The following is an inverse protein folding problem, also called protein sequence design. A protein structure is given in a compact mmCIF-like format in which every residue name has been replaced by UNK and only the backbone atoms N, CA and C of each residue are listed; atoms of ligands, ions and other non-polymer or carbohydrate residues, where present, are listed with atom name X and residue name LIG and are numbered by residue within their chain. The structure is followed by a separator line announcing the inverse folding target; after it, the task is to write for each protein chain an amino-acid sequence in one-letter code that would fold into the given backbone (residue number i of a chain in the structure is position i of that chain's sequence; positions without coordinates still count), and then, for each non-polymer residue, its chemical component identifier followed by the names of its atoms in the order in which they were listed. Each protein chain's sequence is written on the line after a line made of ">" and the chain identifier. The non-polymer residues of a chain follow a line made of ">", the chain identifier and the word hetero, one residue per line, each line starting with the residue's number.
data_IF_609546771320
#
_entry.id   IF_609546771320
#
_cell.length_a   1.000
_cell.length_b   1.000
_cell.length_c   1.000
_cell.angle_alpha   90.00
_cell.angle_beta   90.00
_cell.angle_gamma   90.00
#
_symmetry.space_group_name_H-M   'P 1'
#
loop_
_entity.id
_entity.type
_entity.pdbx_description
1 polymer ?
#
# COMPACT_ATOMS: atom_id res chain seq x y z
N UNK A 1 2.07 10.91 -1.21
CA UNK A 1 2.09 10.72 -2.57
C UNK A 1 1.34 9.78 -2.35
N UNK A 2 0.31 9.59 -3.79
CA UNK A 2 -0.68 8.84 -4.24
C UNK A 2 -0.37 7.01 -4.46
N UNK A 3 -1.27 6.33 -4.11
CA UNK A 3 -1.12 4.91 -4.01
C UNK A 3 -2.34 4.19 -4.48
N UNK A 4 -2.29 3.73 -5.96
CA UNK A 4 -3.50 3.00 -6.45
C UNK A 4 -3.16 1.21 -5.93
N UNK A 5 -4.16 0.51 -5.78
CA UNK A 5 -4.39 -0.41 -4.99
C UNK A 5 -5.35 -1.47 -5.15
N UNK A 6 -4.94 -2.83 -6.44
CA UNK A 6 -5.75 -3.92 -6.99
C UNK A 6 -5.73 -5.05 -5.64
N UNK A 7 -6.75 -4.99 -5.57
CA UNK A 7 -7.14 -6.92 -4.64
C UNK A 7 -7.88 -7.22 -5.91
N UNK A 8 -7.26 -8.49 -6.07
CA UNK A 8 -7.82 -9.54 -7.25
C UNK A 8 -8.47 -11.16 -6.53
N UNK A 9 -8.97 -11.69 -6.73
CA UNK A 9 -8.92 -13.27 -6.69
C UNK A 9 -9.26 -13.93 -8.14
N UNK A 10 -8.56 -14.61 -7.89
CA UNK A 10 -8.35 -16.34 -9.22
C UNK A 10 -8.54 -17.34 -8.65
N UNK A 11 -9.44 -18.37 -9.92
CA UNK A 11 -9.38 -19.12 -9.63
C UNK A 11 -7.45 -20.06 -9.41
N UNK A 12 -7.84 -21.09 -8.48
CA UNK A 12 -6.85 -21.47 -8.00
C UNK A 12 -5.66 -21.65 -8.96
N UNK A 13 -4.44 -21.32 -8.99
CA UNK A 13 -3.22 -21.92 -10.02
C UNK A 13 -2.35 -22.62 -9.17
N UNK A 14 -1.80 -23.89 -9.86
CA UNK A 14 -0.98 -24.75 -9.43
C UNK A 14 0.70 -24.42 -9.80
N UNK A 15 1.00 -23.58 -10.83
CA UNK A 15 2.30 -23.43 -11.18
C UNK A 15 2.62 -22.04 -11.38
N UNK A 16 1.77 -21.30 -10.23
CA UNK A 16 2.34 -19.63 -10.17
C UNK A 16 3.29 -19.60 -9.42
N UNK A 17 4.45 -19.17 -9.22
CA UNK A 17 5.18 -18.47 -8.42
C UNK A 17 4.10 -17.01 -7.16
N UNK A 18 4.00 -17.81 -6.14
CA UNK A 18 3.68 -17.06 -4.94
C UNK A 18 3.77 -16.46 -3.86
N UNK A 19 5.67 -15.92 -4.44
CA UNK A 19 6.21 -14.81 -3.83
C UNK A 19 6.17 -13.65 -3.91
N UNK A 20 6.30 -12.52 -2.88
CA UNK A 20 5.80 -11.19 -2.87
C UNK A 20 7.30 -10.66 -3.95
N UNK A 21 6.27 -9.96 -5.04
CA UNK A 21 7.59 -9.05 -5.81
C UNK A 21 7.55 -7.88 -5.56
N UNK A 22 8.81 -6.98 -5.63
CA UNK A 22 9.03 -6.01 -5.57
C UNK A 22 10.13 -5.47 -6.42
N UNK A 23 9.06 -4.21 -7.49
CA UNK A 23 9.52 -3.82 -8.67
C UNK A 23 9.43 -2.55 -8.84
N UNK A 24 10.41 -1.31 -8.06
CA UNK A 24 10.23 -0.13 -7.94
C UNK A 24 10.04 1.01 -9.28
N UNK A 25 10.76 -0.10 -10.51
CA UNK A 25 10.74 0.50 -11.69
C UNK A 25 9.34 0.39 -12.85
N UNK A 26 8.80 -0.81 -12.12
CA UNK A 26 7.66 -0.88 -12.72
C UNK A 26 6.10 -0.65 -12.54
N UNK A 27 5.42 -0.26 -13.27
CA UNK A 27 3.97 0.12 -13.17
C UNK A 27 3.47 -0.27 -11.77
N UNK A 28 3.55 -1.48 -11.73
CA UNK A 28 3.00 -2.23 -10.40
C UNK A 28 4.02 -2.46 -9.99
N UNK A 29 5.04 -1.60 -8.62
CA UNK A 29 5.64 -1.57 -7.71
C UNK A 29 5.71 -2.30 -6.92
N UNK A 30 4.64 -3.36 -6.18
CA UNK A 30 4.40 -4.23 -5.34
C UNK A 30 3.11 -5.26 -5.35
N UNK A 31 3.59 -6.22 -5.62
CA UNK A 31 2.65 -7.68 -5.80
C UNK A 31 2.76 -8.54 -4.55
N UNK A 32 2.05 -8.78 -3.93
CA UNK A 32 1.60 -9.95 -2.82
C UNK A 32 0.85 -11.18 -3.21
N UNK A 33 0.63 -12.33 -2.96
CA UNK A 33 0.27 -13.23 -2.34
C UNK A 33 -0.67 -13.21 -1.19
N UNK A 34 -1.92 -12.76 -1.12
CA UNK A 34 -2.76 -12.51 0.25
C UNK A 34 -2.97 -13.92 0.68
N UNK A 35 -3.38 -15.14 0.01
CA UNK A 35 -3.75 -16.30 0.17
C UNK A 35 -3.04 -17.44 0.85
N UNK A 36 -1.42 -16.96 0.71
CA UNK A 36 -0.29 -17.55 1.81
C UNK A 36 -0.24 -16.99 3.14
N UNK A 37 -1.32 -16.26 3.55
CA UNK A 37 -0.73 -15.71 5.06
C UNK A 37 -1.09 -16.77 6.03
N UNK A 38 -1.21 -16.98 7.05
CA UNK A 38 -1.41 -18.05 8.10
C UNK A 38 -3.61 -17.57 8.30
N UNK A 39 -4.06 -18.58 8.32
CA UNK A 39 -5.06 -18.72 8.58
C UNK A 39 -6.32 -18.44 7.78
N UNK A 40 -5.26 -18.07 6.38
CA UNK A 40 -6.33 -17.97 4.67
C UNK A 40 -6.97 -19.59 4.42
N UNK A 41 -7.93 -19.80 3.69
CA UNK A 41 -8.34 -20.35 2.99
C UNK A 41 -7.71 -20.88 1.49
N UNK A 42 -7.37 -21.86 1.16
CA UNK A 42 -6.80 -22.14 -0.30
C UNK A 42 -7.76 -22.07 -1.41
N UNK A 43 -9.30 -21.79 -1.28
CA UNK A 43 -10.23 -21.87 -2.08
C UNK A 43 -9.77 -20.59 -3.30
N UNK A 44 -9.35 -19.97 -2.95
CA UNK A 44 -9.12 -18.95 -4.03
C UNK A 44 -7.78 -18.26 -4.32
N UNK A 45 -6.89 -17.87 -5.14
CA UNK A 45 -5.64 -17.40 -5.29
C UNK A 45 -5.83 -15.49 -5.13
N UNK A 46 -6.07 -15.07 -4.07
CA UNK A 46 -5.83 -13.72 -4.25
C UNK A 46 -4.97 -12.94 -3.22
N UNK A 47 -4.54 -11.59 -4.19
CA UNK A 47 -3.44 -10.69 -4.50
C UNK A 47 -3.88 -9.59 -4.35
N UNK A 48 -2.92 -9.22 -4.27
CA UNK A 48 -2.61 -7.44 -4.08
C UNK A 48 -1.85 -6.70 -4.57
N UNK A 49 -2.05 -5.88 -5.10
CA UNK A 49 -0.84 -5.21 -6.15
C UNK A 49 -1.03 -3.63 -5.90
N UNK A 50 0.11 -2.89 -5.23
CA UNK A 50 -0.07 -1.82 -5.86
C UNK A 50 0.55 -0.75 -6.29
N UNK A 51 0.43 -0.04 -7.32
CA UNK A 51 0.91 0.59 -8.44
C UNK A 51 2.14 1.22 -7.91
N UNK A 52 3.24 1.97 -9.22
CA UNK A 52 4.13 2.59 -8.45
C UNK A 52 3.28 4.12 -8.13
N UNK A 53 4.00 5.27 -7.40
CA UNK A 53 4.28 6.24 -7.59
C UNK A 53 3.88 7.03 -8.45
N UNK A 54 4.27 7.37 -9.77
CA UNK A 54 4.73 7.58 -11.00
C UNK A 54 2.72 7.38 -11.74
N UNK A 55 2.96 5.68 -11.34
CA UNK A 55 1.60 5.66 -12.38
C UNK A 55 0.22 6.18 -11.81
N UNK A 56 0.45 5.95 -9.95
CA UNK A 56 -0.78 6.59 -9.48
C UNK A 56 -1.55 7.81 -9.92
N UNK A 57 -0.12 8.92 -9.80
CA UNK A 57 -0.44 10.24 -9.79
C UNK A 57 -0.57 10.60 -11.05
N UNK A 58 -0.43 10.11 -12.09
CA UNK A 58 -0.85 10.30 -13.59
C UNK A 58 -2.31 10.07 -13.73
N UNK A 59 -2.99 9.44 -12.67
CA UNK A 59 -4.37 8.54 -12.75
C UNK A 59 -5.26 9.20 -11.58
N UNK A 60 -4.71 10.58 -10.59
CA UNK A 60 -5.55 10.48 -9.62
C UNK A 60 -6.96 11.43 -9.99
N UNK A 61 -6.96 11.88 -11.29
CA UNK A 61 -8.17 12.31 -12.05
C UNK A 61 -8.88 11.46 -12.65
N UNK A 62 -8.52 10.20 -12.84
CA UNK A 62 -8.98 9.54 -13.86
C UNK A 62 -10.45 8.63 -13.33
N UNK A 63 -11.17 8.12 -14.75
CA UNK A 63 -12.08 7.23 -13.78
C UNK A 63 -12.02 6.03 -13.28
N UNK A 64 -12.28 5.82 -12.03
CA UNK A 64 -11.93 4.61 -11.38
C UNK A 64 -12.30 3.03 -11.99
N UNK A 65 -13.06 3.01 -12.66
CA UNK A 65 -13.12 1.73 -13.35
C UNK A 65 -12.27 1.43 -14.60
N UNK A 66 -11.79 2.65 -15.22
CA UNK A 66 -10.95 2.73 -16.14
C UNK A 66 -9.62 2.29 -15.40
N UNK A 67 -9.10 3.03 -14.55
CA UNK A 67 -7.97 2.77 -13.33
C UNK A 67 -8.09 1.39 -13.06
N UNK A 68 -8.78 0.31 -12.77
CA UNK A 68 -9.04 -0.52 -11.89
C UNK A 68 -8.81 -1.72 -13.46
N UNK A 69 -9.41 -1.47 -14.80
CA UNK A 69 -9.16 -2.11 -15.70
C UNK A 69 -7.88 -2.33 -16.18
N UNK A 70 -6.97 -1.09 -16.06
CA UNK A 70 -5.85 -0.99 -16.25
C UNK A 70 -5.03 -1.71 -15.26
N UNK A 71 -5.39 -1.49 -14.30
CA UNK A 71 -4.15 -2.55 -12.63
C UNK A 71 -4.48 -3.79 -12.82
N UNK A 72 -5.81 -4.62 -13.42
CA UNK A 72 -6.11 -6.07 -13.95
C UNK A 72 -5.24 -6.66 -14.94
N UNK A 73 -5.14 -5.73 -15.95
CA UNK A 73 -3.96 -6.13 -17.15
C UNK A 73 -2.78 -6.06 -16.52
N UNK A 74 -2.61 -5.28 -16.17
CA UNK A 74 -0.93 -5.22 -15.63
C UNK A 74 -0.69 -6.42 -14.66
N UNK A 75 -1.43 -6.63 -13.74
CA UNK A 75 -1.92 -7.92 -12.74
C UNK A 75 -1.43 -9.24 -13.28
N UNK A 76 -2.52 -9.04 -14.61
CA UNK A 76 -2.44 -10.46 -15.17
C UNK A 76 -1.00 -10.50 -16.15
N UNK A 77 -0.54 -9.53 -16.47
CA UNK A 77 0.95 -9.83 -17.47
C UNK A 77 1.90 -9.79 -16.54
N UNK A 78 1.67 -9.06 -14.80
CA UNK A 78 2.92 -9.71 -14.34
C UNK A 78 2.78 -11.20 -13.80
N UNK A 79 1.76 -11.67 -13.64
CA UNK A 79 1.44 -12.97 -13.15
C UNK A 79 1.41 -13.78 -14.14
N UNK A 80 1.38 -13.62 -15.30
CA UNK A 80 0.85 -14.67 -16.43
C UNK A 80 -0.62 -15.63 -16.05
N UNK A 81 -1.16 -14.69 -15.68
CA UNK A 81 -2.92 -15.21 -15.27
C UNK A 81 -3.93 -14.62 -16.85
N UNK A 82 -4.43 -15.86 -17.10
CA UNK A 82 -5.44 -15.56 -17.94
C UNK A 82 -6.23 -14.74 -17.27
N UNK A 83 -6.85 -13.45 -17.63
CA UNK A 83 -8.15 -12.44 -17.12
C UNK A 83 -9.35 -13.61 -17.15
N UNK A 84 -9.66 -14.46 -18.16
CA UNK A 84 -10.93 -15.07 -17.63
C UNK A 84 -11.12 -16.22 -16.26
N UNK A 85 -9.50 -16.16 -15.46
CA UNK A 85 -9.64 -16.88 -14.51
C UNK A 85 -10.42 -15.82 -13.24
N UNK A 86 -10.55 -14.96 -13.02
CA UNK A 86 -10.16 -13.50 -12.51
C UNK A 86 -11.76 -13.83 -11.62
N UNK A 87 -12.13 -14.09 -10.80
CA UNK A 87 -13.07 -14.19 -9.76
C UNK A 87 -13.70 -13.10 -9.15
N UNK A 88 -12.71 -12.04 -8.46
CA UNK A 88 -13.51 -11.20 -8.11
C UNK A 88 -12.45 -10.05 -8.44
N UNK A 89 -12.39 -8.24 -8.22
CA UNK A 89 -11.60 -7.46 -8.25
C UNK A 89 -12.51 -6.54 -7.13
N UNK A 90 -11.30 -5.60 -6.71
CA UNK A 90 -11.49 -4.49 -5.81
C UNK A 90 -10.30 -3.62 -6.18
N UNK A 91 -10.87 -2.39 -6.20
CA UNK A 91 -9.93 -1.30 -6.83
C UNK A 91 -10.21 0.07 -5.77
N UNK A 92 -8.48 0.37 -4.78
CA UNK A 92 -9.12 1.51 -4.20
C UNK A 92 -7.82 2.56 -4.68
N UNK A 93 -8.35 4.39 -4.34
CA UNK A 93 -6.95 4.75 -4.40
C UNK A 93 -6.97 5.61 -3.42
N UNK A 94 -5.34 5.38 -3.02
CA UNK A 94 -5.18 5.87 -1.35
C UNK A 94 -4.38 7.29 -2.02
N UNK A 95 -5.02 8.12 -2.03
CA UNK A 95 -4.87 9.69 -2.10
C UNK A 95 -3.42 10.44 -1.53
N UNK A 96 -3.31 9.69 -0.29
CA UNK A 96 -2.30 10.20 0.76
C UNK A 96 -1.26 9.01 1.48
N UNK A 97 -1.02 8.14 0.72
CA UNK A 97 -0.95 6.90 1.10
C UNK A 97 0.62 6.92 1.00
N UNK A 98 1.56 7.66 0.95
CA UNK A 98 2.81 7.91 1.28
C UNK A 98 3.93 9.27 1.16
N UNK A 99 4.71 8.98 2.18
CA UNK A 99 5.49 10.41 2.73
C UNK A 99 6.75 11.05 2.09
N UNK A 100 6.47 11.86 1.05
CA UNK A 100 7.87 11.66 0.23
C UNK A 100 8.76 12.64 0.64
N UNK A 101 8.05 13.53 1.76
CA UNK A 101 9.09 14.53 2.71
C UNK A 101 8.73 14.33 3.77
N UNK A 102 9.87 13.69 4.87
CA UNK A 102 9.27 13.98 6.28
C UNK A 102 9.82 14.86 7.26
N UNK A 103 8.97 15.34 8.20
CA UNK A 103 9.19 16.96 8.83
C UNK A 103 10.49 16.74 9.30
N UNK A 104 10.88 16.06 9.18
CA UNK A 104 12.18 16.06 9.87
C UNK A 104 12.39 16.16 11.79
N UNK A 105 11.20 16.27 12.38
CA UNK A 105 11.68 15.95 13.65
C UNK A 105 10.22 14.92 14.36
N UNK A 106 10.52 14.58 15.50
CA UNK A 106 9.87 13.50 16.11
C UNK A 106 8.04 13.49 15.97
N UNK A 107 8.37 14.90 16.63
CA UNK A 107 6.81 15.22 16.76
C UNK A 107 6.59 16.38 16.53
N UNK A 108 5.31 17.06 16.31
CA UNK A 108 5.37 18.80 16.79
C UNK A 108 4.25 18.95 17.92
N UNK A 109 4.30 19.81 19.23
CA UNK A 109 3.61 20.85 20.25
C UNK A 109 3.19 21.49 20.28
N UNK A 110 2.15 21.95 20.89
CA UNK A 110 1.51 22.97 21.26
C UNK A 110 1.76 22.76 23.04
N UNK A 111 2.60 23.75 23.32
CA UNK A 111 2.80 23.79 24.46
C UNK A 111 1.44 24.11 25.31
N UNK A 112 1.38 25.38 24.57
CA UNK A 112 0.11 26.53 25.66
C UNK A 112 -1.71 25.37 25.85
N UNK A 113 -1.56 24.26 24.66
CA UNK A 113 -2.79 23.64 24.32
C UNK A 113 -2.56 22.32 25.21
N UNK A 114 -1.25 22.34 25.53
CA UNK A 114 -0.79 20.41 25.91
C UNK A 114 -0.66 19.42 24.85
N UNK A 115 -0.89 20.04 23.39
CA UNK A 115 -1.06 19.15 22.57
C UNK A 115 -0.09 18.81 21.71
N UNK A 116 -0.17 17.61 21.29
CA UNK A 116 1.57 16.89 20.60
C UNK A 116 0.90 16.23 19.50
N UNK A 117 1.19 16.29 18.21
CA UNK A 117 0.73 15.68 16.97
C UNK A 117 2.26 15.14 17.00
N UNK A 118 2.26 13.49 15.88
CA UNK A 118 2.72 12.66 15.90
C UNK A 118 2.45 11.59 14.73
N UNK A 119 3.37 10.71 14.00
CA UNK A 119 3.14 9.78 13.15
C UNK A 119 4.14 9.44 12.47
N UNK A 120 4.24 8.71 11.41
CA UNK A 120 5.46 8.47 10.37
C UNK A 120 5.54 9.29 9.58
N UNK A 121 5.23 10.30 9.35
CA UNK A 121 5.01 11.43 8.44
C UNK A 121 5.97 12.66 8.96
N UNK A 122 6.59 12.38 10.44
CA UNK A 122 7.28 13.22 10.86
C UNK A 122 8.75 12.57 10.37
N UNK A 123 9.17 11.31 10.60
CA UNK A 123 10.31 10.72 10.34
C UNK A 123 10.42 9.26 8.93
N UNK A 124 9.76 9.56 8.45
CA UNK A 124 9.91 9.00 6.86
C UNK A 124 8.16 7.73 6.56
N UNK A 125 8.34 7.39 5.45
CA UNK A 125 7.24 6.65 5.54
C UNK A 125 7.15 5.05 6.28
N UNK A 126 7.46 4.74 7.30
CA UNK A 126 7.56 3.50 8.03
C UNK A 126 6.66 3.25 9.07
N UNK A 127 6.12 1.97 9.38
CA UNK A 127 5.77 1.93 10.72
C UNK A 127 6.69 2.12 12.03
N UNK A 128 7.85 2.02 11.43
CA UNK A 128 9.10 1.74 13.03
C UNK A 128 8.73 3.74 13.11
N UNK A 129 8.72 4.73 12.09
CA UNK A 129 9.00 5.80 12.17
C UNK A 129 7.59 6.51 13.06
N UNK A 130 6.21 6.10 12.97
CA UNK A 130 5.02 6.02 13.55
C UNK A 130 5.23 5.56 14.91
N UNK A 131 6.05 4.17 15.37
CA UNK A 131 6.50 4.24 16.77
C UNK A 131 7.34 4.96 17.34
N UNK A 132 8.15 5.54 16.35
CA UNK A 132 9.43 6.53 17.35
C UNK A 132 8.77 7.76 17.49
N UNK A 133 8.46 8.38 16.52
CA UNK A 133 6.82 9.42 16.79
C UNK A 133 6.58 9.26 17.86
N UNK A 134 5.97 8.58 18.29
CA UNK A 134 5.02 8.21 19.67
C UNK A 134 5.65 7.96 20.77
N UNK A 135 6.89 7.06 20.56
CA UNK A 135 7.23 7.09 21.89
C UNK A 135 8.23 8.72 22.16
N UNK A 136 9.07 9.16 21.13
CA UNK A 136 9.56 10.31 21.59
C UNK A 136 7.77 11.33 22.40
N UNK A 137 6.75 11.24 22.03
CA UNK A 137 5.59 11.99 22.63
C UNK A 137 5.48 11.42 23.89
N UNK A 138 5.17 10.08 24.39
CA UNK A 138 5.54 9.40 25.38
C UNK A 138 6.48 10.16 26.32
N UNK A 139 8.14 9.99 26.10
CA UNK A 139 8.80 10.99 26.81
C UNK A 139 8.75 12.10 27.39
N UNK A 140 8.48 12.79 26.32
CA UNK A 140 8.26 14.40 26.71
C UNK A 140 7.25 14.71 27.32
N UNK A 141 6.12 14.23 27.63
CA UNK A 141 5.40 14.13 28.79
C UNK A 141 5.54 13.53 30.10
N UNK A 142 5.72 12.41 29.57
CA UNK A 142 6.59 11.60 31.09
C UNK A 142 7.94 13.02 31.95
N UNK A 143 8.58 14.06 31.04
CA UNK A 143 9.86 14.35 31.70
C UNK A 143 9.18 15.58 32.25
N UNK A 144 7.63 15.90 31.89
CA UNK A 144 7.34 17.33 32.40
C UNK A 144 6.82 16.78 34.25
#
# INVERSE_FOLDING_TARGET
>A
APCMTLMAAFKPQAEIDKDTRVNETSDLSWIAYNSGKPGREDSVDAWLAQASVEWSAARVNQDKAKSEQEMQVLLCEALSLDPADMLHSAFHSWLYARIVYPLGVPYLVDETQSLYLGGDWCLGARVESAFLSGTSIAKSILRR
#
